data_IF_289848818301
#
_entry.id   IF_289848818301
#
_cell.length_a   1.000
_cell.length_b   1.000
_cell.length_c   1.000
_cell.angle_alpha   90.00
_cell.angle_beta   90.00
_cell.angle_gamma   90.00
#
_symmetry.space_group_name_H-M   'P 1'
#
loop_
_entity.id
_entity.type
_entity.pdbx_description
1 polymer ?
#
# COMPACT_ATOMS: atom_id res chain seq x y z
N UNK A 1 -13.54 9.79 10.50
CA UNK A 1 -12.49 9.05 9.47
C UNK A 1 -13.34 7.04 9.20
N UNK A 2 -14.15 6.73 8.45
CA UNK A 2 -14.93 5.93 8.55
C UNK A 2 -13.58 4.41 8.60
N UNK A 3 -13.41 3.94 9.66
CA UNK A 3 -12.85 3.11 10.08
C UNK A 3 -13.25 1.68 9.55
N UNK A 4 -12.09 1.11 8.88
CA UNK A 4 -12.51 -0.05 8.01
C UNK A 4 -12.47 -1.44 8.85
N UNK A 5 -13.57 -2.22 8.84
CA UNK A 5 -13.70 -3.76 9.16
C UNK A 5 -12.38 -4.65 8.57
N UNK A 6 -11.98 -5.56 9.25
CA UNK A 6 -11.29 -6.67 8.00
C UNK A 6 -11.50 -8.08 8.03
N UNK A 7 -11.66 -8.55 7.29
CA UNK A 7 -12.97 -9.75 6.71
C UNK A 7 -12.72 -10.41 7.81
N UNK A 8 -11.61 -10.84 8.88
CA UNK A 8 -12.63 -11.85 10.24
C UNK A 8 -13.69 -10.69 10.78
N UNK A 9 -12.93 -10.03 11.22
CA UNK A 9 -14.06 -8.76 11.87
C UNK A 9 -15.58 -9.17 11.14
N UNK A 10 -15.81 -9.00 9.62
CA UNK A 10 -17.22 -8.80 8.65
C UNK A 10 -18.08 -10.37 9.11
N UNK A 11 -16.75 -11.08 8.85
CA UNK A 11 -16.89 -12.95 9.18
C UNK A 11 -17.54 -13.24 10.82
N UNK A 12 -16.84 -12.56 11.47
CA UNK A 12 -17.67 -12.55 12.65
C UNK A 12 -18.69 -12.66 13.07
N UNK A 13 -18.73 -10.61 13.10
CA UNK A 13 -19.88 -10.51 12.86
C UNK A 13 -20.92 -11.16 11.96
N UNK A 14 -20.89 -11.62 10.98
CA UNK A 14 -22.04 -12.64 10.22
C UNK A 14 -22.52 -13.91 10.97
N UNK A 15 -21.41 -14.12 11.52
CA UNK A 15 -21.67 -15.89 12.26
C UNK A 15 -22.39 -15.12 13.59
N UNK A 16 -22.14 -14.52 14.23
CA UNK A 16 -22.76 -13.70 15.61
C UNK A 16 -24.44 -13.73 15.27
N UNK A 17 -24.61 -12.93 14.14
CA UNK A 17 -25.74 -12.88 13.96
C UNK A 17 -26.82 -14.18 13.25
N UNK A 18 -25.88 -15.03 12.41
CA UNK A 18 -26.56 -16.19 12.31
C UNK A 18 -26.94 -16.91 13.37
N UNK A 19 -26.04 -17.09 14.31
CA UNK A 19 -26.14 -17.96 15.99
C UNK A 19 -27.39 -17.10 16.48
N UNK A 20 -26.67 -16.14 16.91
CA UNK A 20 -28.43 -15.51 17.33
C UNK A 20 -29.93 -16.04 16.89
N UNK A 21 -29.93 -15.75 15.70
CA UNK A 21 -31.00 -16.31 14.72
C UNK A 21 -31.41 -17.98 14.90
N UNK A 22 -30.44 -18.44 14.89
CA UNK A 22 -30.57 -20.05 14.99
C UNK A 22 -31.23 -20.07 16.30
N UNK A 23 -30.73 -19.53 17.44
CA UNK A 23 -31.30 -19.74 18.76
C UNK A 23 -32.67 -19.19 19.32
N UNK A 24 -32.85 -18.29 17.81
CA UNK A 24 -33.92 -17.52 18.19
C UNK A 24 -34.12 -16.03 19.25
N UNK A 25 -32.66 -15.42 19.79
CA UNK A 25 -32.43 -15.27 20.54
C UNK A 25 -32.85 -13.26 19.71
N UNK A 26 -33.73 -12.22 20.72
CA UNK A 26 -34.00 -10.94 20.48
C UNK A 26 -32.95 -10.30 20.58
N UNK A 27 -31.33 -10.36 21.00
CA UNK A 27 -30.30 -9.20 20.79
C UNK A 27 -29.09 -10.15 20.26
N UNK A 28 -28.39 -9.69 19.72
CA UNK A 28 -26.78 -10.32 19.29
C UNK A 28 -25.92 -9.52 20.46
N UNK A 29 -25.26 -10.46 20.97
CA UNK A 29 -24.56 -9.98 22.58
C UNK A 29 -23.08 -10.77 22.16
N UNK A 30 -22.03 -10.06 23.26
CA UNK A 30 -20.27 -10.20 23.09
C UNK A 30 -20.57 -12.19 23.10
N UNK A 31 -21.49 -12.80 23.82
CA UNK A 31 -21.13 -14.10 24.14
C UNK A 31 -21.11 -14.61 22.35
N UNK A 32 -22.36 -13.67 21.50
CA UNK A 32 -22.60 -14.55 20.28
C UNK A 32 -21.34 -14.02 19.05
N UNK A 33 -20.56 -13.39 19.08
CA UNK A 33 -19.42 -12.78 19.01
C UNK A 33 -18.38 -13.52 19.48
N UNK A 34 -18.34 -13.72 20.63
CA UNK A 34 -17.29 -14.80 21.22
C UNK A 34 -16.77 -16.27 20.57
N UNK A 35 -18.42 -16.26 20.56
CA UNK A 35 -18.61 -17.96 19.74
C UNK A 35 -18.54 -17.98 18.35
N UNK A 36 -17.97 -16.68 17.73
CA UNK A 36 -17.76 -16.84 16.55
C UNK A 36 -16.21 -16.89 16.38
N UNK A 37 -15.65 -15.98 17.15
CA UNK A 37 -14.19 -16.36 17.21
C UNK A 37 -13.67 -17.48 17.16
N UNK A 38 -14.10 -18.46 18.16
CA UNK A 38 -13.97 -19.83 17.94
C UNK A 38 -14.26 -20.90 16.59
N UNK A 39 -14.69 -19.91 15.38
CA UNK A 39 -15.01 -20.53 14.17
C UNK A 39 -13.45 -19.98 13.74
N UNK A 40 -12.81 -19.26 13.97
CA UNK A 40 -11.14 -18.88 12.97
C UNK A 40 -10.53 -19.05 13.85
N UNK A 41 -9.57 -19.99 12.60
CA UNK A 41 -8.34 -20.82 12.95
C UNK A 41 -7.50 -19.66 13.72
N UNK A 42 -7.11 -18.44 13.30
CA UNK A 42 -6.23 -17.70 14.21
C UNK A 42 -6.40 -17.73 15.58
N UNK A 43 -7.80 -17.61 16.06
CA UNK A 43 -8.19 -17.43 17.19
C UNK A 43 -7.85 -18.72 18.38
N UNK A 44 -8.22 -19.84 17.18
CA UNK A 44 -8.17 -21.50 18.37
C UNK A 44 -6.93 -21.31 18.59
N UNK A 45 -5.66 -21.18 17.34
CA UNK A 45 -4.29 -20.92 17.55
C UNK A 45 -3.58 -20.74 18.96
N UNK A 46 -4.34 -19.58 18.85
CA UNK A 46 -3.80 -18.53 19.84
C UNK A 46 -4.21 -19.28 21.60
N UNK A 47 -5.34 -19.69 21.48
CA UNK A 47 -6.08 -20.32 22.81
C UNK A 47 -5.05 -21.85 23.23
N UNK A 48 -4.59 -22.20 21.91
CA UNK A 48 -4.07 -23.06 22.34
C UNK A 48 -2.30 -23.35 22.97
N UNK A 49 -1.89 -22.07 22.23
CA UNK A 49 -0.53 -21.90 22.20
C UNK A 49 -0.74 -21.66 24.41
N UNK A 50 -1.85 -20.99 24.68
CA UNK A 50 -1.27 -21.04 26.42
C UNK A 50 -2.74 -22.62 27.06
N UNK A 51 -2.55 -23.38 26.31
CA UNK A 51 -2.89 -24.68 26.76
C UNK A 51 -4.69 -24.83 27.34
N UNK A 52 -5.29 -23.32 26.47
CA UNK A 52 -6.82 -23.49 27.25
C UNK A 52 -7.75 -24.76 26.16
N UNK A 53 -8.82 -24.66 26.77
CA UNK A 53 -9.39 -26.03 26.51
C UNK A 53 -10.54 -25.13 25.77
N UNK A 54 -10.59 -25.22 24.56
CA UNK A 54 -11.17 -24.97 23.53
C UNK A 54 -13.08 -25.61 23.21
N UNK A 55 -12.69 -26.49 23.50
CA UNK A 55 -14.09 -26.97 23.72
C UNK A 55 -15.16 -27.46 24.81
N UNK A 56 -14.37 -26.98 26.07
CA UNK A 56 -14.84 -26.87 26.91
C UNK A 56 -15.35 -24.90 27.17
N UNK A 57 -14.45 -24.47 26.16
CA UNK A 57 -15.18 -22.76 26.34
C UNK A 57 -16.23 -22.94 25.57
N UNK A 58 -16.29 -23.33 23.98
CA UNK A 58 -17.02 -24.14 23.02
C UNK A 58 -18.70 -24.19 24.19
N UNK A 59 -18.48 -25.61 24.43
CA UNK A 59 -20.02 -26.21 25.88
C UNK A 59 -20.19 -25.27 26.04
N UNK A 60 -19.65 -24.24 26.99
CA UNK A 60 -19.86 -23.64 28.25
C UNK A 60 -20.89 -22.32 27.17
N UNK A 61 -20.59 -21.62 26.40
CA UNK A 61 -21.10 -21.01 25.30
C UNK A 61 -22.30 -21.19 25.08
N UNK A 62 -22.40 -22.78 24.89
CA UNK A 62 -23.73 -23.40 24.29
C UNK A 62 -24.65 -23.73 25.32
N UNK A 63 -24.13 -23.97 26.55
CA UNK A 63 -25.08 -23.96 27.41
C UNK A 63 -25.74 -22.59 28.06
N UNK A 64 -24.76 -21.95 27.97
CA UNK A 64 -25.16 -20.31 28.02
C UNK A 64 -26.43 -19.93 27.21
N UNK A 65 -25.90 -20.00 25.92
CA UNK A 65 -27.35 -19.85 24.97
C UNK A 65 -28.41 -20.99 25.05
N UNK A 66 -28.53 -22.17 25.42
CA UNK A 66 -29.62 -22.91 25.62
C UNK A 66 -30.33 -22.12 27.19
N UNK A 67 -29.82 -22.10 28.10
CA UNK A 67 -30.02 -22.49 29.21
C UNK A 67 -30.12 -21.00 29.97
N UNK A 68 -29.56 -20.20 29.31
CA UNK A 68 -29.50 -18.92 30.27
C UNK A 68 -30.06 -17.66 29.64
N UNK A 69 -30.11 -17.85 28.38
CA UNK A 69 -30.89 -16.67 27.10
C UNK A 69 -31.94 -17.38 27.08
N UNK A 70 -33.09 -16.15 27.19
CA UNK A 70 -34.59 -16.00 26.59
C UNK A 70 -34.33 -16.21 25.18
N UNK A 71 -35.06 -17.39 24.83
CA UNK A 71 -35.30 -17.94 23.09
C UNK A 71 -37.09 -17.06 22.79
N UNK A 72 -37.02 -16.13 21.92
CA UNK A 72 -38.26 -15.73 21.53
C UNK A 72 -39.23 -17.29 21.22
N UNK A 73 -40.26 -17.38 20.97
CA UNK A 73 -41.12 -18.71 21.21
C UNK A 73 -41.24 -18.79 19.33
N UNK A 74 -41.81 -20.14 18.63
CA UNK A 74 -42.16 -20.13 17.84
C UNK A 74 -43.32 -19.90 17.08
N UNK A 75 -43.24 -18.96 15.88
CA UNK A 75 -44.35 -18.32 15.50
C UNK A 75 -44.42 -16.73 16.09
N UNK A 76 -43.70 -16.57 16.79
CA UNK A 76 -43.75 -14.48 16.77
C UNK A 76 -42.42 -14.23 15.82
N UNK A 77 -43.08 -13.13 15.13
CA UNK A 77 -41.84 -12.57 14.35
C UNK A 77 -41.16 -11.10 14.82
N UNK A 78 -40.08 -11.32 14.88
CA UNK A 78 -38.77 -10.46 15.59
C UNK A 78 -37.77 -9.33 14.98
N UNK A 79 -37.73 -8.59 14.92
CA UNK A 79 -36.42 -7.61 14.62
C UNK A 79 -35.23 -8.26 15.25
N UNK A 80 -34.15 -8.36 14.86
CA UNK A 80 -32.60 -8.91 15.83
C UNK A 80 -32.08 -7.52 15.73
N UNK A 81 -31.81 -7.15 17.24
CA UNK A 81 -31.47 -6.21 17.69
C UNK A 81 -30.03 -6.13 18.46
N UNK A 82 -28.82 -5.17 18.47
CA UNK A 82 -27.51 -5.03 19.06
C UNK A 82 -27.83 -4.91 20.18
N UNK A 83 -27.17 -5.84 21.36
CA UNK A 83 -27.37 -5.27 22.91
C UNK A 83 -26.36 -4.18 23.30
N UNK A 84 -26.99 -3.60 24.20
CA UNK A 84 -25.84 -2.33 24.84
C UNK A 84 -24.86 -3.03 25.16
N UNK A 85 -24.57 -4.43 25.74
CA UNK A 85 -23.09 -4.23 26.21
C UNK A 85 -22.05 -4.56 24.75
N UNK A 86 -22.63 -5.55 23.64
CA UNK A 86 -22.19 -5.39 22.50
C UNK A 86 -21.54 -3.54 21.43
N UNK A 87 -22.72 -2.91 22.00
CA UNK A 87 -22.71 -1.08 21.58
C UNK A 87 -21.00 -0.83 22.07
N UNK A 88 -21.44 -1.29 23.61
CA UNK A 88 -20.20 -0.62 24.51
C UNK A 88 -19.15 -1.50 23.95
N UNK A 89 -19.18 -3.03 23.67
CA UNK A 89 -17.50 -3.43 23.18
C UNK A 89 -17.39 -2.99 21.78
N UNK A 90 -17.78 -2.45 20.83
CA UNK A 90 -17.63 -1.75 19.96
C UNK A 90 -17.27 -0.23 20.01
N UNK A 91 -17.66 0.49 21.01
CA UNK A 91 -16.90 1.69 21.21
C UNK A 91 -15.96 1.44 21.79
N UNK A 92 -15.41 0.44 22.44
CA UNK A 92 -14.36 0.41 23.29
C UNK A 92 -13.21 -0.10 22.64
N UNK A 93 -13.67 -0.60 21.45
CA UNK A 93 -12.74 -0.90 20.13
C UNK A 93 -12.33 -0.02 19.39
N UNK A 94 -12.87 0.71 19.06
CA UNK A 94 -13.63 2.00 18.33
C UNK A 94 -12.30 3.39 18.97
N UNK A 95 -12.33 2.95 20.50
CA UNK A 95 -11.27 4.24 21.05
C UNK A 95 -10.14 3.83 21.06
N UNK A 96 -9.76 2.55 21.01
CA UNK A 96 -8.28 1.44 21.21
C UNK A 96 -7.76 1.91 19.66
N UNK A 97 -8.42 1.85 18.87
CA UNK A 97 -7.57 2.21 17.73
C UNK A 97 -7.38 3.72 16.95
N UNK A 98 -8.20 4.33 17.63
CA UNK A 98 -8.08 6.25 17.65
C UNK A 98 -6.33 6.08 18.63
N UNK A 99 -6.18 5.59 19.54
CA UNK A 99 -4.62 5.72 20.32
C UNK A 99 -3.74 4.13 19.59
N UNK A 100 -4.04 3.53 19.01
CA UNK A 100 -3.03 2.67 18.17
C UNK A 100 -2.31 2.77 17.08
N UNK A 101 -2.97 3.98 16.05
CA UNK A 101 -2.82 4.14 15.15
C UNK A 101 -2.79 3.03 14.02
N UNK A 102 -3.69 2.28 14.12
CA UNK A 102 -4.44 1.59 13.31
C UNK A 102 -4.93 2.00 12.54
N UNK A 103 -5.46 1.45 11.43
CA UNK A 103 -6.05 1.89 10.28
C UNK A 103 -7.50 1.12 10.10
N UNK A 104 -7.42 -0.05 10.95
CA UNK A 104 -8.78 -1.02 10.55
C UNK A 104 -8.87 -1.49 12.02
N UNK A 105 -10.30 -2.12 11.96
CA UNK A 105 -10.77 -2.70 13.31
C UNK A 105 -10.50 -4.28 12.99
N UNK A 106 -10.11 -5.21 13.79
CA UNK A 106 -9.29 -6.53 13.95
C UNK A 106 -9.89 -6.90 15.35
N UNK A 107 -9.95 -8.39 15.25
CA UNK A 107 -10.79 -9.38 16.20
C UNK A 107 -9.79 -9.01 17.56
N UNK A 108 -8.57 -8.59 17.50
CA UNK A 108 -7.56 -8.04 19.02
C UNK A 108 -7.92 -6.94 19.24
N UNK A 109 -8.55 -6.08 18.59
CA UNK A 109 -9.38 -5.03 19.76
C UNK A 109 -10.76 -5.28 19.88
N UNK A 110 -11.41 -5.91 19.29
CA UNK A 110 -12.90 -6.74 20.08
C UNK A 110 -12.65 -7.48 21.32
N UNK A 111 -11.38 -8.59 21.26
CA UNK A 111 -11.21 -9.30 22.00
C UNK A 111 -10.54 -8.49 23.49
N UNK A 112 -9.97 -7.49 23.05
CA UNK A 112 -9.71 -6.82 24.15
C UNK A 112 -10.83 -5.59 24.70
N UNK A 113 -11.60 -5.29 23.82
CA UNK A 113 -12.77 -4.83 24.52
C UNK A 113 -14.13 -5.05 25.27
N UNK A 114 -13.46 -6.34 24.94
CA UNK A 114 -14.73 -7.68 25.58
C UNK A 114 -14.43 -7.78 27.04
N UNK A 115 -12.83 -7.84 27.12
CA UNK A 115 -12.62 -8.29 28.30
C UNK A 115 -12.60 -7.26 29.49
N UNK A 116 -13.01 -5.87 28.69
CA UNK A 116 -13.33 -4.62 29.56
C UNK A 116 -14.23 -4.20 30.38
N UNK A 117 -15.54 -5.58 29.45
CA UNK A 117 -16.82 -5.37 29.82
C UNK A 117 -16.96 -5.49 31.09
N UNK A 118 -17.94 -5.13 32.10
CA UNK A 118 -17.90 -5.30 32.92
C UNK A 118 -19.60 -6.26 32.97
N UNK A 119 -19.97 -7.03 33.94
CA UNK A 119 -21.19 -8.28 34.00
C UNK A 119 -21.43 -8.48 32.78
N UNK A 120 -20.38 -9.11 31.73
CA UNK A 120 -20.58 -9.69 30.19
C UNK A 120 -20.14 -11.37 31.10
N UNK A 121 -20.40 -12.26 29.79
CA UNK A 121 -20.49 -13.33 30.54
C UNK A 121 -19.38 -13.75 29.83
N UNK A 122 -19.07 -13.22 28.03
CA UNK A 122 -17.84 -13.26 27.29
C UNK A 122 -17.13 -13.09 27.75
N UNK A 123 -16.87 -11.70 28.83
CA UNK A 123 -15.14 -11.64 29.50
C UNK A 123 -14.72 -12.31 30.92
N UNK A 124 -16.31 -12.93 31.24
CA UNK A 124 -15.85 -14.10 32.33
C UNK A 124 -15.33 -15.28 31.55
N UNK A 125 -16.14 -15.79 30.64
CA UNK A 125 -15.24 -17.05 30.22
C UNK A 125 -13.94 -16.87 29.82
N UNK A 126 -13.71 -15.83 28.85
CA UNK A 126 -12.26 -15.37 28.88
C UNK A 126 -11.38 -15.49 29.41
N UNK A 127 -11.79 -14.69 30.74
CA UNK A 127 -10.89 -14.26 32.12
C UNK A 127 -10.56 -16.16 32.78
N UNK A 128 -11.46 -16.76 33.04
CA UNK A 128 -11.74 -17.53 33.75
C UNK A 128 -10.95 -19.27 33.11
N UNK A 129 -11.09 -19.07 31.36
CA UNK A 129 -10.31 -19.63 30.15
C UNK A 129 -8.88 -19.34 30.51
N UNK A 130 -8.19 -18.08 30.37
CA UNK A 130 -7.18 -17.77 30.19
C UNK A 130 -6.24 -17.29 31.14
N UNK A 131 -6.74 -17.33 32.46
CA UNK A 131 -6.43 -17.12 33.86
C UNK A 131 -5.27 -15.86 33.93
N UNK A 132 -3.89 -15.40 34.43
CA UNK A 132 -3.43 -14.84 34.21
C UNK A 132 -2.77 -14.60 33.39
N UNK A 133 -2.88 -14.86 32.24
CA UNK A 133 -1.66 -15.23 30.96
C UNK A 133 -2.19 -13.83 30.16
N UNK A 134 -3.40 -13.24 30.87
CA UNK A 134 -4.32 -12.77 29.49
C UNK A 134 -3.66 -12.12 28.74
N UNK A 135 -2.39 -11.01 29.56
CA UNK A 135 -1.46 -9.91 28.55
C UNK A 135 -1.05 -10.75 27.61
N UNK A 136 -0.37 -11.64 27.91
CA UNK A 136 0.63 -12.55 26.70
C UNK A 136 -0.62 -13.05 26.06
N UNK A 137 -1.63 -13.36 26.48
CA UNK A 137 -2.11 -13.79 24.92
C UNK A 137 -2.97 -13.05 24.20
N UNK A 138 -3.35 -12.32 24.69
CA UNK A 138 -3.24 -10.56 24.13
C UNK A 138 -2.34 -10.50 22.78
N UNK A 139 -1.10 -10.62 23.34
CA UNK A 139 0.20 -10.41 22.27
C UNK A 139 0.47 -11.25 21.25
N UNK A 140 -0.31 -12.86 21.67
CA UNK A 140 0.00 -13.56 20.55
C UNK A 140 -1.37 -13.77 19.69
N UNK A 141 -2.35 -13.53 20.13
CA UNK A 141 -3.83 -13.00 19.32
C UNK A 141 -3.34 -12.40 18.09
N UNK A 142 -2.80 -10.89 18.57
CA UNK A 142 -2.39 -9.89 17.79
C UNK A 142 -1.55 -10.65 16.60
N UNK A 143 -0.20 -11.62 17.33
CA UNK A 143 0.74 -12.28 15.75
C UNK A 143 0.32 -13.07 15.39
N UNK A 144 -0.90 -13.87 15.85
CA UNK A 144 -1.71 -14.97 14.97
C UNK A 144 -2.39 -14.22 14.01
N UNK A 145 -3.24 -13.03 14.40
CA UNK A 145 -4.04 -12.18 13.58
C UNK A 145 -3.24 -11.94 11.86
N UNK A 146 -2.39 -11.21 12.57
CA UNK A 146 -1.46 -10.77 11.61
C UNK A 146 -0.41 -11.44 10.48
N UNK A 147 0.31 -12.69 11.18
CA UNK A 147 0.66 -13.82 10.46
C UNK A 147 -0.78 -14.49 9.12
N UNK A 148 -1.97 -14.62 10.10
CA UNK A 148 -2.96 -15.11 9.27
C UNK A 148 -3.48 -13.93 7.55
N UNK A 149 -3.34 -13.09 8.32
CA UNK A 149 -3.45 -11.92 7.42
C UNK A 149 -2.51 -12.20 6.07
N UNK A 150 -1.21 -12.23 6.75
CA UNK A 150 -0.28 -12.52 5.71
C UNK A 150 -0.17 -13.85 5.06
N UNK A 151 -0.66 -14.85 5.54
CA UNK A 151 -0.89 -16.34 5.03
C UNK A 151 -1.99 -15.88 3.74
N UNK A 152 -3.13 -15.61 4.24
CA UNK A 152 -4.37 -15.25 3.42
C UNK A 152 -4.11 -14.44 2.47
N UNK A 153 -3.12 -13.04 2.60
CA UNK A 153 -2.67 -12.79 1.19
C UNK A 153 -1.67 -13.46 0.74
N UNK A 154 -1.29 -14.38 0.86
CA UNK A 154 -0.49 -15.54 0.14
C UNK A 154 -1.32 -16.32 -0.42
N UNK A 155 -2.39 -17.07 -0.08
CA UNK A 155 -3.12 -17.87 -0.67
C UNK A 155 -4.17 -17.17 -1.29
N UNK A 156 -4.87 -15.84 -1.63
CA UNK A 156 -5.99 -15.63 -2.02
C UNK A 156 -4.80 -14.81 -3.62
N UNK A 157 -3.40 -14.69 -3.13
CA UNK A 157 -2.47 -14.50 -4.68
C UNK A 157 -2.67 -15.42 -5.83
N UNK A 158 -3.61 -16.65 -5.61
CA UNK A 158 -3.74 -18.05 -6.52
C UNK A 158 -4.58 -17.37 -7.71
N UNK A 159 -5.47 -15.66 -7.74
CA UNK A 159 -6.19 -15.49 -8.73
C UNK A 159 -5.58 -14.21 -9.36
N UNK A 160 -5.38 -13.20 -8.18
CA UNK A 160 -4.73 -12.19 -8.94
C UNK A 160 -3.49 -12.29 -8.45
N UNK A 161 -2.05 -12.19 -8.88
CA UNK A 161 -0.66 -11.19 -8.46
C UNK A 161 -0.63 -10.11 -7.57
N UNK A 162 -1.21 -10.31 -6.22
CA UNK A 162 -1.17 -9.49 -4.96
C UNK A 162 0.10 -9.60 -3.94
N UNK A 163 1.22 -9.69 -4.91
CA UNK A 163 2.50 -9.34 -4.04
C UNK A 163 2.65 -8.11 -3.20
N UNK A 164 3.12 -8.49 -2.46
CA UNK A 164 3.47 -7.70 -1.02
C UNK A 164 3.63 -6.45 -1.25
N UNK A 165 5.43 -6.53 -2.51
CA UNK A 165 5.65 -5.43 -2.91
C UNK A 165 5.30 -4.39 -3.89
N UNK A 166 3.86 -5.03 -4.25
CA UNK A 166 2.93 -3.77 -5.29
C UNK A 166 2.42 -3.04 -4.28
N UNK A 167 2.15 -2.68 -3.00
CA UNK A 167 1.43 -1.80 -2.86
C UNK A 167 2.36 -0.73 -2.64
N UNK A 168 3.70 -0.87 -3.08
CA UNK A 168 5.16 0.46 -2.33
C UNK A 168 4.94 0.56 -3.95
N UNK A 169 4.41 0.04 -5.30
CA UNK A 169 4.89 0.41 -6.58
C UNK A 169 3.42 0.81 -7.56
N UNK A 170 3.98 1.46 -8.33
CA UNK A 170 2.66 1.62 -9.54
C UNK A 170 2.99 1.18 -10.56
N UNK A 171 3.03 0.70 -11.54
CA UNK A 171 3.21 -0.22 -13.07
C UNK A 171 3.11 0.59 -14.00
N UNK A 172 3.59 1.89 -14.57
CA UNK A 172 3.64 2.71 -15.30
C UNK A 172 2.74 2.12 -16.66
N UNK A 173 2.85 0.80 -17.19
CA UNK A 173 3.00 0.10 -18.43
C UNK A 173 0.92 0.39 -18.47
N UNK A 174 0.72 0.00 -17.23
CA UNK A 174 -1.00 -0.63 -16.74
C UNK A 174 -1.67 1.02 -16.64
N UNK A 175 -1.14 2.21 -16.60
CA UNK A 175 -1.34 3.32 -16.48
C UNK A 175 -1.67 4.67 -17.41
N UNK A 176 -1.02 3.87 -18.82
CA UNK A 176 -0.39 4.54 -20.08
C UNK A 176 -2.12 5.12 -20.41
N UNK A 177 -3.18 4.59 -20.58
CA UNK A 177 -4.51 5.34 -20.84
C UNK A 177 -4.93 6.71 -19.73
N UNK A 178 -4.30 6.50 -18.49
CA UNK A 178 -4.96 7.80 -17.39
C UNK A 178 -4.18 9.02 -18.32
N UNK A 179 -2.82 8.64 -18.40
CA UNK A 179 -1.86 9.71 -18.61
C UNK A 179 -1.93 10.44 -20.00
N UNK A 180 -0.79 11.31 -20.14
CA UNK A 180 -0.75 12.02 -21.24
C UNK A 180 -0.01 11.57 -22.25
N UNK A 181 0.07 11.08 -23.21
CA UNK A 181 1.36 10.75 -24.38
C UNK A 181 2.15 12.13 -24.13
N UNK A 182 3.41 11.39 -24.10
CA UNK A 182 4.52 12.19 -24.10
C UNK A 182 4.86 12.47 -25.72
N UNK A 183 4.84 14.18 -25.75
CA UNK A 183 4.99 14.72 -27.03
C UNK A 183 6.14 15.60 -26.84
N UNK A 184 6.72 15.29 -28.44
CA UNK A 184 8.33 15.74 -28.61
C UNK A 184 9.41 15.14 -27.32
N UNK A 185 10.17 15.46 -27.23
CA UNK A 185 11.11 14.65 -26.05
C UNK A 185 12.06 13.68 -26.77
N UNK A 186 12.57 13.20 -28.00
CA UNK A 186 12.45 11.94 -28.91
C UNK A 186 14.03 11.66 -28.69
N UNK A 187 14.82 12.75 -28.30
CA UNK A 187 16.43 12.91 -28.39
C UNK A 187 16.56 12.02 -27.12
N UNK A 188 15.89 12.50 -25.75
CA UNK A 188 16.35 12.53 -24.47
C UNK A 188 15.36 10.90 -24.08
N UNK A 189 14.74 10.87 -24.89
CA UNK A 189 13.82 9.47 -25.05
C UNK A 189 14.87 8.42 -25.44
N UNK A 190 15.25 8.85 -27.01
CA UNK A 190 16.60 8.06 -27.32
C UNK A 190 17.44 7.42 -26.35
N UNK A 191 18.46 8.62 -26.00
CA UNK A 191 19.12 8.44 -24.98
C UNK A 191 18.70 7.78 -23.77
N UNK A 192 17.71 7.77 -23.06
CA UNK A 192 17.43 6.93 -22.09
C UNK A 192 17.27 5.55 -22.20
N UNK A 193 16.84 4.87 -23.72
CA UNK A 193 16.62 4.00 -24.05
C UNK A 193 18.11 3.59 -24.35
N UNK A 194 19.57 4.11 -25.20
CA UNK A 194 20.39 4.09 -24.97
C UNK A 194 21.23 3.31 -23.79
N UNK A 195 20.82 4.37 -22.75
CA UNK A 195 21.44 4.28 -21.54
C UNK A 195 21.16 2.88 -21.12
N UNK A 196 19.91 2.58 -21.04
CA UNK A 196 18.87 1.23 -19.91
C UNK A 196 19.56 -0.03 -21.19
N UNK A 197 20.32 -0.07 -22.03
CA UNK A 197 20.67 -0.88 -23.29
C UNK A 197 22.50 -0.96 -23.08
N UNK A 198 22.82 -0.32 -22.16
CA UNK A 198 24.25 -0.68 -21.38
C UNK A 198 24.41 -1.84 -20.58
N UNK A 199 26.05 -1.83 -20.93
CA UNK A 199 26.47 -3.32 -19.87
C UNK A 199 26.62 -2.68 -18.77
N UNK A 200 27.20 -1.63 -18.64
CA UNK A 200 27.84 -0.63 -17.33
C UNK A 200 27.10 0.66 -17.35
N UNK A 201 26.93 1.09 -16.22
CA UNK A 201 25.93 2.75 -16.07
C UNK A 201 24.74 2.52 -16.62
N UNK A 202 23.82 1.59 -16.71
CA UNK A 202 22.73 0.86 -17.15
C UNK A 202 21.07 2.36 -16.44
N UNK A 203 22.05 2.49 -15.51
CA UNK A 203 20.96 3.67 -15.00
C UNK A 203 20.82 5.36 -15.66
N UNK A 204 19.79 5.59 -15.96
CA UNK A 204 19.59 6.41 -16.26
C UNK A 204 19.23 7.74 -15.03
N UNK A 205 19.99 9.14 -15.25
CA UNK A 205 18.84 10.04 -14.30
C UNK A 205 18.72 10.99 -15.19
N UNK A 206 17.55 11.39 -15.15
CA UNK A 206 17.03 12.92 -15.56
C UNK A 206 17.28 13.70 -14.53
N UNK A 207 18.10 15.01 -15.09
CA UNK A 207 18.06 16.41 -14.43
C UNK A 207 17.58 17.37 -14.77
N UNK A 208 16.82 18.33 -14.17
CA UNK A 208 16.09 19.24 -14.92
C UNK A 208 15.26 20.00 -13.95
N UNK A 209 15.03 21.12 -13.97
CA UNK A 209 14.01 22.20 -13.44
C UNK A 209 12.46 21.17 -13.13
N UNK A 210 11.86 21.57 -11.60
CA UNK A 210 10.61 21.32 -11.90
C UNK A 210 9.38 21.30 -13.06
N UNK A 211 8.74 20.94 -13.63
CA UNK A 211 7.62 20.77 -14.56
C UNK A 211 8.18 20.55 -15.74
N UNK A 212 9.41 20.31 -16.25
CA UNK A 212 10.15 20.15 -17.54
C UNK A 212 9.52 18.64 -18.35
N UNK A 213 8.89 18.08 -17.77
CA UNK A 213 8.52 16.73 -17.95
C UNK A 213 9.03 15.40 -17.84
N UNK A 214 9.82 15.29 -16.61
CA UNK A 214 10.97 14.27 -16.60
C UNK A 214 9.99 13.06 -16.24
N UNK A 215 9.03 12.57 -15.70
CA UNK A 215 8.05 11.83 -15.60
C UNK A 215 7.24 11.47 -16.39
N UNK A 216 6.82 12.44 -17.55
CA UNK A 216 6.37 12.05 -19.15
C UNK A 216 7.51 11.13 -19.48
N UNK A 217 8.89 11.36 -19.61
CA UNK A 217 9.71 10.05 -20.18
C UNK A 217 9.31 8.78 -19.48
N UNK A 218 9.33 8.57 -18.35
CA UNK A 218 9.13 7.50 -17.99
C UNK A 218 7.92 6.72 -18.19
N UNK A 219 6.45 7.63 -18.52
CA UNK A 219 5.54 7.45 -19.33
C UNK A 219 5.78 7.02 -20.88
N UNK A 220 6.56 7.42 -21.19
CA UNK A 220 6.51 7.90 -23.03
C UNK A 220 8.03 6.68 -23.29
N UNK A 221 8.73 5.93 -22.30
CA UNK A 221 9.29 4.83 -22.50
C UNK A 221 8.54 3.74 -22.30
N UNK A 222 7.66 3.83 -21.30
CA UNK A 222 6.51 2.61 -20.96
C UNK A 222 5.88 2.56 -22.34
N UNK A 223 5.36 3.79 -22.86
CA UNK A 223 4.52 3.37 -23.87
C UNK A 223 5.19 3.01 -25.30
N UNK A 224 6.29 3.06 -25.25
CA UNK A 224 7.10 2.40 -26.15
C UNK A 224 7.09 1.54 -26.48
N UNK A 225 7.83 0.27 -25.63
CA UNK A 225 7.71 -0.30 -24.60
C UNK A 225 6.45 -1.62 -24.69
N UNK A 226 5.44 -0.83 -24.90
CA UNK A 226 4.22 -1.80 -25.27
C UNK A 226 4.13 -1.65 -26.60
N UNK A 227 4.66 -0.60 -27.07
CA UNK A 227 4.14 -0.35 -28.57
C UNK A 227 5.18 -1.63 -29.34
N UNK A 228 6.60 -1.73 -28.80
CA UNK A 228 7.32 -2.68 -29.24
C UNK A 228 8.67 -2.20 -30.03
N UNK A 229 8.55 -0.68 -29.80
CA UNK A 229 9.65 0.44 -30.91
C UNK A 229 10.64 0.36 -29.69
N UNK A 230 11.19 -0.72 -28.87
CA UNK A 230 12.60 -0.68 -28.15
C UNK A 230 13.44 -1.55 -28.75
N UNK A 231 14.77 -1.42 -28.43
CA UNK A 231 15.44 -3.11 -28.65
C UNK A 231 15.18 -3.91 -27.72
N UNK A 232 15.50 -5.17 -28.32
CA UNK A 232 15.27 -6.35 -27.67
C UNK A 232 15.75 -6.55 -26.38
N UNK A 233 16.71 -6.09 -25.83
CA UNK A 233 16.90 -5.69 -23.99
C UNK A 233 15.72 -4.75 -23.42
N UNK A 234 14.99 -3.70 -23.71
CA UNK A 234 13.90 -3.77 -23.20
C UNK A 234 12.41 -4.15 -23.88
N UNK A 235 12.78 -4.82 -24.61
CA UNK A 235 11.38 -5.66 -25.04
C UNK A 235 10.78 -6.46 -24.13
N UNK A 236 9.44 -6.32 -23.74
CA UNK A 236 8.48 -6.78 -22.42
C UNK A 236 9.01 -6.28 -21.03
N UNK A 237 9.42 -5.11 -21.37
CA UNK A 237 9.99 -4.85 -19.86
C UNK A 237 8.92 -3.83 -19.13
N UNK A 238 8.73 -4.11 -18.02
CA UNK A 238 7.81 -3.27 -16.91
C UNK A 238 8.49 -2.22 -16.48
N UNK A 239 7.91 -1.23 -16.16
CA UNK A 239 8.69 0.19 -15.32
C UNK A 239 7.45 -0.07 -14.53
N UNK A 240 8.16 0.26 -13.12
CA UNK A 240 7.15 0.52 -11.70
C UNK A 240 8.33 1.84 -10.97
N UNK A 241 6.62 2.45 -11.23
CA UNK A 241 7.30 3.83 -10.05
C UNK A 241 7.35 3.40 -8.95
N UNK A 242 8.17 4.08 -7.66
CA UNK A 242 8.72 3.34 -6.30
C UNK A 242 7.80 4.66 -5.73
N UNK A 243 6.58 4.18 -5.16
CA UNK A 243 5.85 5.04 -4.06
C UNK A 243 7.12 5.55 -2.81
N UNK A 244 7.87 6.73 -2.71
CA UNK A 244 8.80 6.71 -1.54
C UNK A 244 7.45 7.09 -0.54
N UNK A 245 6.43 7.89 -0.50
CA UNK A 245 5.97 7.99 0.56
C UNK A 245 5.48 6.84 1.34
N UNK A 246 5.03 5.96 0.54
CA UNK A 246 4.46 5.02 1.11
C UNK A 246 5.29 3.76 1.64
N UNK A 247 6.68 4.01 1.25
CA UNK A 247 7.40 3.25 1.56
C UNK A 247 8.05 3.36 2.68
N UNK A 248 8.62 5.41 3.01
CA UNK A 248 8.46 5.33 4.15
C UNK A 248 7.67 5.68 5.30
N UNK A 249 6.44 5.77 5.07
CA UNK A 249 5.22 5.65 5.70
C UNK A 249 4.96 4.92 7.31
N UNK A 250 5.16 5.44 8.30
CA UNK A 250 5.39 4.16 9.37
C UNK A 250 6.86 3.91 10.17
N UNK A 251 7.81 4.20 9.01
CA UNK A 251 9.09 3.63 9.52
C UNK A 251 9.82 4.25 10.51
N UNK A 252 9.60 3.70 11.80
CA UNK A 252 10.12 4.09 12.94
C UNK A 252 11.79 3.94 12.99
N UNK A 253 12.30 2.92 12.24
CA UNK A 253 13.48 2.18 12.57
C UNK A 253 13.99 2.23 11.39
N UNK A 254 15.37 2.22 10.95
CA UNK A 254 16.18 1.96 9.70
C UNK A 254 15.27 0.21 9.29
N UNK A 255 15.45 -0.83 10.34
CA UNK A 255 15.25 -2.20 10.08
C UNK A 255 13.68 -2.12 9.15
N UNK A 256 13.17 -1.63 9.68
CA UNK A 256 11.52 -1.66 8.71
C UNK A 256 11.69 -1.10 7.21
N UNK A 257 12.45 0.43 7.19
CA UNK A 257 13.08 0.48 5.54
C UNK A 257 13.37 -0.83 4.54
N UNK A 258 14.78 -1.28 5.55
CA UNK A 258 15.27 -2.37 4.69
C UNK A 258 14.61 -3.20 4.81
N UNK A 259 13.63 -3.76 5.41
CA UNK A 259 12.85 -4.92 4.81
C UNK A 259 12.13 -4.54 3.66
N UNK A 260 11.75 -3.84 3.85
CA UNK A 260 10.13 -3.13 2.73
C UNK A 260 11.04 -3.23 1.58
N UNK A 261 12.41 -2.27 1.24
CA UNK A 261 13.02 -2.16 0.36
C UNK A 261 13.60 -3.82 -0.21
N UNK A 262 13.58 -4.05 0.58
CA UNK A 262 13.98 -5.89 0.02
C UNK A 262 13.07 -6.66 -0.76
N UNK A 263 11.78 -6.44 0.02
CA UNK A 263 10.85 -7.08 -0.57
C UNK A 263 10.45 -6.98 -1.61
N UNK A 264 10.68 -5.40 -2.07
CA UNK A 264 10.26 -4.59 -3.54
C UNK A 264 11.34 -5.48 -4.21
N UNK A 265 12.68 -4.82 -3.73
CA UNK A 265 13.48 -5.58 -4.67
C UNK A 265 13.46 -6.83 -5.67
N UNK A 266 13.04 -7.96 -4.12
CA UNK A 266 12.75 -9.71 -4.69
C UNK A 266 11.57 -9.71 -5.16
N UNK A 267 10.68 -9.07 -5.05
CA UNK A 267 9.37 -8.99 -6.21
C UNK A 267 9.59 -8.51 -7.50
N UNK A 268 10.41 -7.36 -7.86
CA UNK A 268 10.84 -6.25 -9.05
C UNK A 268 11.98 -7.73 -9.44
N UNK A 269 12.63 -8.13 -9.14
CA UNK A 269 13.62 -9.15 -9.81
C UNK A 269 12.80 -10.59 -10.18
N UNK A 270 11.63 -10.98 -9.50
CA UNK A 270 11.37 -12.10 -10.25
C UNK A 270 10.49 -12.17 -11.02
N UNK A 271 9.39 -10.72 -11.18
CA UNK A 271 9.20 -10.64 -12.76
C UNK A 271 9.95 -10.46 -14.02
N UNK A 272 11.19 -10.26 -14.03
CA UNK A 272 12.76 -10.56 -14.90
C UNK A 272 12.62 -9.66 -15.62
N UNK A 273 11.93 -9.02 -16.18
CA UNK A 273 12.30 -7.95 -17.33
C UNK A 273 11.62 -6.60 -16.66
N UNK A 274 12.20 -5.80 -15.78
CA UNK A 274 11.64 -4.54 -14.72
C UNK A 274 12.81 -3.61 -14.61
N UNK A 275 12.05 -2.70 -14.61
CA UNK A 275 12.54 -1.36 -14.45
C UNK A 275 11.77 -0.44 -13.35
N UNK A 276 13.00 0.24 -12.55
CA UNK A 276 12.55 1.28 -11.24
C UNK A 276 12.55 2.34 -11.82
N UNK A 277 11.50 3.41 -11.85
CA UNK A 277 11.49 4.95 -11.69
C UNK A 277 11.25 5.17 -10.61
N UNK A 278 12.00 6.14 -10.20
CA UNK A 278 12.15 6.65 -8.95
C UNK A 278 12.04 8.14 -9.05
N UNK A 279 10.82 8.64 -9.00
CA UNK A 279 10.70 9.98 -8.94
C UNK A 279 11.59 11.00 -7.70
N UNK A 280 12.58 11.64 -7.95
CA UNK A 280 12.69 12.50 -6.56
C UNK A 280 14.00 11.93 -5.99
N UNK A 281 14.49 11.04 -6.58
CA UNK A 281 15.56 9.86 -6.23
C UNK A 281 16.25 10.92 -5.19
N UNK A 282 16.12 12.23 -5.12
CA UNK A 282 16.93 12.83 -3.91
C UNK A 282 16.56 12.53 -2.68
N UNK A 283 15.56 11.85 -2.16
CA UNK A 283 14.65 12.12 -1.29
C UNK A 283 14.99 10.79 -0.47
N UNK A 284 15.35 9.89 -1.10
CA UNK A 284 16.63 8.52 -0.61
C UNK A 284 17.54 8.74 -0.40
N UNK A 285 18.25 9.63 -0.73
CA UNK A 285 19.40 10.50 -0.33
C UNK A 285 19.87 11.20 0.67
N UNK A 286 18.96 11.54 0.46
CA UNK A 286 18.43 13.16 2.13
C UNK A 286 17.36 12.90 3.35
N UNK A 287 17.22 11.73 3.03
CA UNK A 287 16.13 11.06 4.29
C UNK A 287 16.79 10.99 5.35
N UNK A 288 18.07 10.64 5.34
CA UNK A 288 18.87 10.60 6.59
C UNK A 288 19.34 11.41 7.41
N UNK A 289 18.99 12.85 6.96
CA UNK A 289 20.01 14.14 7.61
C UNK A 289 19.97 15.04 8.85
N UNK A 290 18.29 14.24 9.43
CA UNK A 290 18.04 14.66 10.63
C UNK A 290 17.66 13.96 11.89
N UNK A 291 18.96 14.18 13.01
CA UNK A 291 19.03 13.51 13.81
C UNK A 291 20.43 11.76 14.05
N UNK A 292 20.57 11.82 14.98
CA UNK A 292 21.89 11.13 15.54
C UNK A 292 21.77 9.39 15.13
N UNK A 293 21.24 9.48 13.79
CA UNK A 293 20.94 7.69 13.11
C UNK A 293 20.50 7.66 11.70
N UNK A 294 21.50 8.69 11.08
CA UNK A 294 20.95 8.55 9.75
C UNK A 294 21.07 7.98 8.50
N UNK A 295 19.68 7.55 8.02
CA UNK A 295 19.47 6.44 7.56
C UNK A 295 19.68 6.71 5.80
N UNK A 296 20.78 5.95 5.92
CA UNK A 296 21.54 6.77 4.20
C UNK A 296 21.05 5.81 3.08
N UNK A 297 19.49 5.49 2.84
CA UNK A 297 19.24 4.94 2.09
C UNK A 297 19.96 4.14 0.43
N UNK A 298 20.82 5.38 0.35
CA UNK A 298 21.64 5.02 -0.72
C UNK A 298 22.69 3.78 -0.80
N UNK A 299 23.18 3.75 0.26
CA UNK A 299 23.81 2.12 0.97
C UNK A 299 23.01 1.11 0.61
N UNK A 300 21.91 1.17 0.63
CA UNK A 300 21.08 -0.22 0.58
C UNK A 300 20.61 -0.42 -0.81
N UNK A 301 20.65 1.16 -1.24
CA UNK A 301 20.21 0.61 -3.03
C UNK A 301 21.83 0.27 -3.99
N UNK A 302 22.92 0.22 -3.07
CA UNK A 302 24.17 0.29 -4.19
C UNK A 302 24.54 -1.59 -4.18
N UNK A 303 23.67 -2.61 -4.02
CA UNK A 303 23.90 -4.31 -4.07
C UNK A 303 22.59 -4.14 -5.57
N UNK A 304 22.03 -3.38 -5.24
CA UNK A 304 20.92 -4.11 -6.50
C UNK A 304 21.70 -2.55 -7.94
N UNK A 305 21.82 -1.68 -7.81
CA UNK A 305 22.55 -1.19 -8.70
C UNK A 305 23.79 -1.83 -9.07
N UNK A 306 24.82 -2.31 -8.86
CA UNK A 306 25.87 -3.08 -9.02
C UNK A 306 25.66 -4.55 -9.96
N UNK A 307 24.29 -5.11 -8.99
CA UNK A 307 24.12 -6.60 -9.59
C UNK A 307 23.71 -6.67 -10.91
N UNK A 308 23.04 -5.58 -11.93
CA UNK A 308 22.77 -5.43 -12.91
C UNK A 308 21.61 -5.50 -13.56
N UNK A 309 20.68 -6.55 -12.58
CA UNK A 309 19.83 -7.39 -12.91
C UNK A 309 18.65 -6.84 -12.97
N UNK A 310 18.08 -5.48 -11.68
CA UNK A 310 17.55 -4.80 -11.99
C UNK A 310 17.84 -3.21 -12.53
N UNK A 311 17.12 -2.98 -13.26
CA UNK A 311 17.36 -1.23 -14.17
C UNK A 311 16.85 0.01 -13.33
N UNK A 312 17.72 0.93 -13.09
CA UNK A 312 16.80 1.91 -12.41
C UNK A 312 16.69 3.19 -13.36
N UNK A 313 15.46 4.14 -13.54
CA UNK A 313 15.43 5.32 -13.83
C UNK A 313 15.47 6.64 -12.58
N UNK A 314 16.32 7.50 -12.31
CA UNK A 314 15.90 8.32 -11.92
C UNK A 314 15.69 9.59 -12.03
N UNK A 315 14.76 10.08 -11.47
CA UNK A 315 14.52 12.15 -11.21
C UNK A 315 15.11 12.66 -10.75
N UNK A 316 15.59 14.17 -10.72
CA UNK A 316 15.51 14.97 -10.39
C UNK A 316 16.06 16.60 -10.59
N UNK A 317 16.43 17.23 -9.57
CA UNK A 317 16.35 18.58 -10.19
C UNK A 317 18.03 19.08 -10.27
N UNK A 318 18.61 20.12 -10.80
CA UNK A 318 19.67 20.49 -10.79
C UNK A 318 19.97 21.22 -9.24
N UNK A 319 19.50 21.20 -8.64
CA UNK A 319 20.06 21.77 -7.58
C UNK A 319 20.33 20.88 -6.33
N UNK A 320 19.20 19.87 -6.48
CA UNK A 320 19.36 18.53 -5.81
C UNK A 320 20.09 17.99 -5.98
N UNK A 321 20.48 17.73 -7.46
CA UNK A 321 21.79 16.88 -7.94
C UNK A 321 23.43 17.16 -7.12
N UNK A 322 23.03 18.81 -7.11
CA UNK A 322 24.45 19.41 -6.82
C UNK A 322 24.75 19.18 -5.04
N UNK A 323 22.90 19.01 -4.42
CA UNK A 323 23.21 18.93 -3.26
C UNK A 323 23.48 17.89 -2.79
N UNK A 324 23.09 16.87 -3.50
CA UNK A 324 22.44 15.55 -2.56
C UNK A 324 23.44 14.62 -3.40
N UNK A 325 23.21 14.40 -4.67
CA UNK A 325 24.03 13.52 -5.73
C UNK A 325 25.59 13.47 -6.01
N UNK A 326 25.84 14.69 -6.26
CA UNK A 326 27.22 14.71 -6.63
C UNK A 326 28.30 14.51 -5.97
N UNK A 327 27.85 14.46 -4.66
CA UNK A 327 28.44 13.87 -3.09
C UNK A 327 28.82 12.56 -2.71
N UNK A 328 27.63 11.91 -3.44
CA UNK A 328 27.71 10.50 -3.74
C UNK A 328 28.07 9.88 -4.26
N UNK A 329 29.60 9.38 -4.59
CA UNK A 329 30.73 9.00 -5.36
C UNK A 329 30.33 7.70 -5.60
N UNK A 330 29.49 7.03 -4.47
CA UNK A 330 28.99 5.63 -5.09
C UNK A 330 27.84 5.48 -6.22
N UNK A 331 26.75 6.70 -5.81
CA UNK A 331 25.55 6.62 -7.01
C UNK A 331 26.29 7.12 -7.91
N UNK A 332 26.83 8.43 -8.11
CA UNK A 332 27.08 8.85 -9.56
C UNK A 332 28.08 8.37 -10.45
N UNK A 333 29.04 7.12 -9.93
CA UNK A 333 29.67 6.41 -10.70
C UNK A 333 28.48 5.30 -11.64
N UNK A 334 27.22 5.51 -10.86
CA UNK A 334 26.29 4.02 -11.44
C UNK A 334 25.57 4.40 -12.09
N UNK A 335 25.20 6.15 -12.30
CA UNK A 335 24.01 6.40 -12.88
C UNK A 335 24.81 7.55 -13.93
N UNK A 336 23.82 7.64 -15.27
CA UNK A 336 24.36 8.03 -16.47
C UNK A 336 23.12 9.31 -16.12
N UNK A 337 23.74 10.29 -16.12
CA UNK A 337 22.92 11.54 -16.40
C UNK A 337 22.64 12.26 -17.15
N UNK A 338 21.46 12.25 -17.68
CA UNK A 338 20.58 13.23 -18.91
C UNK A 338 19.89 14.41 -18.24
N UNK A 339 20.56 15.45 -18.92
CA UNK A 339 19.35 16.54 -18.96
C UNK A 339 18.61 16.95 -19.99
N UNK A 340 17.19 17.25 -19.28
CA UNK A 340 15.77 17.70 -19.70
C UNK A 340 15.76 19.02 -19.57
N UNK A 341 16.03 19.94 -20.27
CA UNK A 341 16.29 21.39 -20.93
C UNK A 341 14.58 21.66 -20.54
N UNK A 342 14.17 22.93 -20.30
CA UNK A 342 13.08 23.53 -21.16
C UNK A 342 12.91 23.66 -22.45
N UNK A 343 11.82 23.17 -22.50
CA UNK A 343 10.77 23.34 -23.95
C UNK A 343 11.78 24.53 -24.85
N UNK A 344 12.03 24.64 -26.35
CA UNK A 344 12.01 26.05 -26.72
C UNK A 344 10.25 26.06 -26.97
N UNK A 345 9.79 27.25 -27.37
CA UNK A 345 8.59 28.28 -27.51
C UNK A 345 8.51 27.08 -28.98
N UNK A 346 8.64 26.78 -29.86
CA UNK A 346 8.03 26.06 -30.79
C UNK A 346 7.97 24.59 -30.15
N UNK A 347 8.73 24.02 -29.37
CA UNK A 347 8.62 22.75 -28.82
C UNK A 347 7.30 22.81 -28.51
N UNK A 348 7.43 23.74 -27.35
CA UNK A 348 6.20 24.22 -26.43
C UNK A 348 4.76 23.99 -26.57
N UNK A 349 4.86 24.74 -28.46
CA UNK A 349 3.42 24.65 -28.82
C UNK A 349 3.18 23.48 -29.87
N UNK A 350 4.16 22.85 -29.97
CA UNK A 350 3.90 21.46 -30.38
C UNK A 350 3.50 20.57 -29.53
N UNK A 351 3.88 20.65 -28.33
CA UNK A 351 3.65 19.96 -26.65
C UNK A 351 1.87 20.05 -26.84
N UNK A 352 1.71 21.54 -26.85
CA UNK A 352 0.15 21.79 -26.37
C UNK A 352 -0.77 21.38 -27.21
N UNK A 353 -0.15 21.45 -28.90
CA UNK A 353 -1.33 21.45 -29.75
C UNK A 353 -1.70 19.73 -29.62
N UNK A 354 -0.34 19.26 -29.26
CA UNK A 354 -0.66 17.50 -29.55
C UNK A 354 -1.29 17.13 -28.16
N UNK A 355 -1.49 17.94 -26.88
CA UNK A 355 -2.57 17.61 -26.40
C UNK A 355 -3.83 18.11 -26.02
N UNK A 356 -4.00 18.90 -27.12
CA UNK A 356 -5.24 20.12 -27.74
C UNK A 356 -6.08 19.01 -27.02
N UNK A 357 -6.81 17.89 -28.20
CA UNK A 357 -7.68 17.16 -28.19
C UNK A 357 -8.28 16.35 -26.88
N UNK A 358 -7.20 15.87 -25.95
CA UNK A 358 -7.47 15.58 -24.94
C UNK A 358 -8.06 16.35 -24.25
N UNK A 359 -7.37 17.72 -23.94
CA UNK A 359 -8.16 18.73 -22.83
C UNK A 359 -9.95 19.04 -23.67
N UNK A 360 -9.86 18.66 -25.29
CA UNK A 360 -11.27 19.77 -25.42
C UNK A 360 -11.83 18.27 -25.30
N UNK A 361 -11.75 17.23 -25.49
CA UNK A 361 -12.80 15.96 -25.21
C UNK A 361 -12.90 16.37 -22.87
N UNK A 362 -12.22 16.46 -22.20
CA UNK A 362 -11.96 16.35 -20.87
C UNK A 362 -13.08 17.88 -21.02
N UNK A 363 -12.66 18.77 -20.91
CA UNK A 363 -13.42 19.91 -20.71
C UNK A 363 -14.68 20.18 -21.62
N UNK A 364 -14.93 19.89 -22.71
CA UNK A 364 -15.92 19.74 -23.67
C UNK A 364 -16.20 21.26 -24.22
N UNK A 365 -14.94 21.39 -24.63
CA UNK A 365 -14.38 23.09 -25.38
C UNK A 365 -14.07 22.50 -26.34
N UNK A 366 -13.70 23.41 -27.45
CA UNK A 366 -13.36 23.38 -28.74
C UNK A 366 -12.11 24.47 -28.95
N UNK A 367 -10.58 24.49 -29.13
CA UNK A 367 -10.08 25.54 -28.62
C UNK A 367 -9.84 26.01 -30.71
N UNK A 368 -10.26 27.56 -30.63
CA UNK A 368 -9.62 28.10 -32.45
C UNK A 368 -8.92 27.80 -32.51
N UNK A 369 -9.04 27.98 -33.99
CA UNK A 369 -7.58 27.86 -34.51
C UNK A 369 -6.61 29.18 -34.00
N UNK A 370 -5.57 28.72 -34.02
CA UNK A 370 -4.11 30.13 -33.55
C UNK A 370 -4.15 30.36 -32.02
N UNK A 371 -5.65 29.74 -31.29
CA UNK A 371 -5.07 30.33 -30.14
C UNK A 371 -3.90 30.15 -29.23
N UNK A 372 -3.51 28.53 -29.57
CA UNK A 372 -2.26 28.00 -28.76
C UNK A 372 -1.08 29.17 -28.82
N UNK A 373 -0.42 29.26 -30.35
CA UNK A 373 0.79 30.29 -30.87
C UNK A 373 0.48 31.63 -30.01
N UNK A 374 -1.17 32.01 -29.86
CA UNK A 374 -1.29 33.45 -29.54
C UNK A 374 -1.12 33.34 -28.07
N UNK A 375 -1.62 32.75 -27.07
CA UNK A 375 -1.59 32.70 -26.17
C UNK A 375 -0.41 32.50 -25.13
N UNK A 376 0.59 31.56 -26.09
CA UNK A 376 1.86 31.65 -25.82
C UNK A 376 3.29 33.16 -25.87
N UNK A 377 2.92 33.81 -27.26
CA UNK A 377 3.02 34.98 -27.14
C UNK A 377 3.30 35.74 -26.61
N UNK A 378 1.94 36.18 -26.16
CA UNK A 378 1.45 37.33 -25.36
C UNK A 378 1.92 37.07 -23.93
N UNK A 379 1.54 36.01 -23.58
CA UNK A 379 1.66 35.64 -21.92
C UNK A 379 3.56 35.78 -21.62
N UNK A 380 4.26 35.90 -22.34
CA UNK A 380 5.66 35.54 -22.26
C UNK A 380 6.25 36.51 -22.77
N UNK A 381 5.32 37.99 -22.79
CA UNK A 381 5.97 39.24 -22.85
C UNK A 381 6.81 39.57 -21.72
N UNK A 382 7.77 40.20 -21.58
CA UNK A 382 8.60 40.63 -20.28
C UNK A 382 7.79 41.66 -20.27
N UNK A 383 7.37 41.98 -18.73
CA UNK A 383 6.64 42.96 -18.12
C UNK A 383 7.77 43.78 -17.80
#
# INVERSE_FOLDING_TARGET
MDIQNTEYVSSAFSSAQRKALSYRHEFIMPEHLLSAFLEQPPFINALQEFFCDVEELSLSLENYFTEELESIPEGVEYELEVSAQLNELIQHAYLMINYSSAEELNVPHLVQGMIQLQESWAAHFLKETIGEDLPEFLSSLISQYEEAEEMVYEQTAGQEKNEPWRNYVTCLNDCLQTHNPLIGREAELERTIQVLCRKEKNNPLHVGEPGVGKTALAYGLAARIEAGNVPERLSGCRIYELDLGTLLAGTQYRGDFEKRLKVIMEGVRNEGRAIIYIDEIHNLIGAGRTGDGSMDASNMLKPYLEGGEIRFIGSTTYEEYNRYFARSKGLVRRFQQIDILEPSIEETIHIVEGLKEKYEAFHGVTYLPDVIPVSYTHLTLPT
#
